data_IF_568489736978
#
_entry.id   IF_568489736978
#
_cell.length_a   1.000
_cell.length_b   1.000
_cell.length_c   1.000
_cell.angle_alpha   90.00
_cell.angle_beta   90.00
_cell.angle_gamma   90.00
#
_symmetry.space_group_name_H-M   'P 1'
#
loop_
_entity.id
_entity.type
_entity.pdbx_description
1 polymer ?
#
# COMPACT_ATOMS: atom_id res chain seq x y z
N UNK A 1 79.84 -3.26 -66.35
CA UNK A 1 78.86 -2.30 -66.97
C UNK A 1 77.42 -3.08 -66.74
N UNK A 2 76.99 -2.65 -65.82
CA UNK A 2 75.08 -3.06 -65.19
C UNK A 2 75.16 -3.53 -64.29
N UNK A 3 75.07 -2.88 -62.78
CA UNK A 3 74.57 -3.18 -61.65
C UNK A 3 73.47 -1.68 -61.63
N UNK A 4 72.92 -0.99 -62.69
CA UNK A 4 72.18 -0.11 -62.05
C UNK A 4 70.93 0.00 -62.26
N UNK A 5 70.03 -0.85 -63.11
CA UNK A 5 68.87 -1.19 -63.03
C UNK A 5 68.33 -2.16 -61.92
N UNK A 6 68.73 -2.53 -61.34
CA UNK A 6 67.92 -3.45 -59.95
C UNK A 6 67.48 -3.23 -58.72
N UNK A 7 68.11 -1.88 -58.65
CA UNK A 7 68.13 -1.10 -57.58
C UNK A 7 66.67 -0.78 -57.59
N UNK A 8 66.85 0.11 -58.94
CA UNK A 8 65.41 1.05 -59.02
C UNK A 8 64.00 0.44 -59.14
N UNK A 9 64.25 -0.97 -59.87
CA UNK A 9 63.11 -1.53 -59.38
C UNK A 9 62.21 -2.49 -58.46
N UNK A 10 63.35 -2.52 -57.80
CA UNK A 10 62.90 -2.71 -55.83
C UNK A 10 62.52 -1.68 -55.29
N UNK A 11 63.19 -0.69 -55.32
CA UNK A 11 62.85 0.66 -54.95
C UNK A 11 60.90 0.61 -55.21
N UNK A 12 61.14 0.79 -56.89
CA UNK A 12 59.33 1.16 -57.22
C UNK A 12 58.79 0.00 -56.72
N UNK A 13 59.22 -0.99 -56.41
CA UNK A 13 58.29 -2.31 -55.73
C UNK A 13 58.04 -1.78 -54.67
N UNK A 14 58.86 -1.56 -53.50
CA UNK A 14 58.79 -1.23 -52.33
C UNK A 14 58.05 -0.18 -52.17
N UNK A 15 57.78 0.95 -53.00
CA UNK A 15 56.65 2.24 -52.73
C UNK A 15 55.37 1.90 -53.23
N UNK A 16 55.22 1.02 -53.98
CA UNK A 16 53.92 0.61 -54.75
C UNK A 16 53.29 -0.35 -53.57
N UNK A 17 53.96 -1.12 -52.90
CA UNK A 17 53.98 -1.90 -51.60
C UNK A 17 53.10 -1.47 -50.68
N UNK A 18 53.73 -0.22 -50.38
CA UNK A 18 54.15 0.84 -49.51
C UNK A 18 52.31 1.73 -49.36
N UNK A 19 52.24 2.07 -50.81
CA UNK A 19 50.85 2.70 -50.89
C UNK A 19 49.65 1.95 -51.05
N UNK A 20 50.11 0.29 -52.03
CA UNK A 20 48.90 -0.62 -51.30
C UNK A 20 48.60 -0.62 -49.88
N UNK A 21 49.61 -1.13 -49.00
CA UNK A 21 49.11 -1.18 -47.61
C UNK A 21 48.40 -0.42 -46.80
N UNK A 22 49.39 1.32 -47.32
CA UNK A 22 48.81 2.53 -46.63
C UNK A 22 47.02 2.78 -47.15
N UNK A 23 46.60 2.26 -48.22
CA UNK A 23 45.13 2.54 -48.89
C UNK A 23 44.12 1.32 -48.39
N UNK A 24 44.74 -0.11 -48.36
CA UNK A 24 43.67 -1.04 -47.63
C UNK A 24 43.57 -0.69 -45.86
N UNK A 25 44.62 -0.06 -45.31
CA UNK A 25 44.66 0.01 -43.84
C UNK A 25 43.54 1.33 -43.85
N UNK A 26 43.31 2.56 -45.07
CA UNK A 26 42.54 3.57 -44.66
C UNK A 26 41.08 3.10 -44.90
N UNK A 27 41.07 1.80 -45.63
CA UNK A 27 39.71 1.37 -46.32
C UNK A 27 38.77 0.41 -45.31
N UNK A 28 40.39 -0.05 -44.63
CA UNK A 28 39.96 -0.50 -42.85
C UNK A 28 39.19 -0.02 -42.34
N UNK A 29 40.00 1.05 -41.90
CA UNK A 29 39.55 2.16 -40.64
C UNK A 29 38.15 3.03 -41.57
N UNK A 30 37.80 3.05 -42.81
CA UNK A 30 36.77 3.50 -43.43
C UNK A 30 35.35 1.83 -42.65
N UNK A 31 35.94 1.05 -42.85
CA UNK A 31 34.85 0.19 -42.65
C UNK A 31 34.50 -0.24 -41.19
N UNK A 32 35.57 0.18 -40.39
CA UNK A 32 35.40 0.08 -38.65
C UNK A 32 34.84 1.05 -38.53
N UNK A 33 34.55 1.96 -38.94
CA UNK A 33 33.96 3.25 -38.52
C UNK A 33 32.27 3.31 -39.22
N UNK A 34 31.96 2.77 -40.28
CA UNK A 34 30.49 2.26 -41.10
C UNK A 34 30.14 1.47 -40.01
N UNK A 35 31.24 0.35 -39.72
CA UNK A 35 30.52 -0.54 -38.69
C UNK A 35 30.06 -0.44 -37.52
N UNK A 36 30.41 0.63 -36.73
CA UNK A 36 30.67 1.73 -35.51
C UNK A 36 29.24 2.46 -35.89
N UNK A 37 29.37 3.26 -36.70
CA UNK A 37 27.58 3.79 -37.28
C UNK A 37 26.79 2.63 -36.86
N UNK A 38 26.69 1.67 -38.09
CA UNK A 38 25.37 0.85 -38.21
C UNK A 38 25.04 0.11 -37.09
N UNK A 39 26.31 -0.29 -35.68
CA UNK A 39 25.65 -0.59 -34.46
C UNK A 39 25.19 0.51 -33.38
N UNK A 40 25.36 1.96 -33.90
CA UNK A 40 24.99 2.93 -33.25
C UNK A 40 23.79 3.11 -34.00
N UNK A 41 23.43 2.67 -35.36
CA UNK A 41 22.00 3.25 -35.66
C UNK A 41 21.06 1.89 -34.69
N UNK A 42 21.53 0.56 -34.84
CA UNK A 42 20.64 -0.49 -34.42
C UNK A 42 20.55 -0.59 -32.95
N UNK A 43 21.61 0.14 -32.43
CA UNK A 43 20.90 0.43 -30.95
C UNK A 43 19.95 1.20 -30.71
N UNK A 44 19.95 2.45 -31.37
CA UNK A 44 19.39 3.27 -31.47
C UNK A 44 17.78 2.82 -31.53
N UNK A 45 17.51 2.67 -33.15
CA UNK A 45 16.29 1.68 -33.41
C UNK A 45 15.75 0.47 -32.56
N UNK A 46 16.26 0.20 -32.10
CA UNK A 46 16.46 -1.31 -30.86
C UNK A 46 15.36 -0.59 -29.33
N UNK A 47 16.41 0.90 -28.84
CA UNK A 47 16.17 1.76 -28.14
C UNK A 47 14.70 2.17 -28.56
N UNK A 48 14.26 2.58 -29.37
CA UNK A 48 12.85 3.13 -29.58
C UNK A 48 11.85 2.46 -29.90
N UNK A 49 11.96 0.54 -30.44
CA UNK A 49 11.62 -0.15 -30.61
C UNK A 49 11.27 -0.57 -29.22
N UNK A 50 11.92 -0.66 -28.22
CA UNK A 50 11.55 -1.11 -26.64
C UNK A 50 10.76 -0.01 -26.31
N UNK A 51 10.83 1.70 -26.40
CA UNK A 51 10.50 2.12 -25.92
C UNK A 51 8.97 2.29 -26.15
N UNK A 52 8.77 2.35 -27.78
CA UNK A 52 7.12 2.19 -28.13
C UNK A 52 6.82 0.83 -27.98
N UNK A 53 7.38 0.07 -27.71
CA UNK A 53 6.45 -1.00 -27.49
C UNK A 53 6.28 -1.33 -25.82
N UNK A 54 6.63 -0.16 -25.04
CA UNK A 54 6.40 -0.19 -23.66
C UNK A 54 5.31 0.85 -23.62
N UNK A 55 5.02 1.68 -24.58
CA UNK A 55 3.99 2.90 -24.47
C UNK A 55 2.07 1.90 -24.09
N UNK A 56 1.63 2.87 -23.57
CA UNK A 56 -0.10 1.88 -23.18
C UNK A 56 -0.64 2.97 -24.56
N UNK A 57 -1.18 1.79 -25.34
CA UNK A 57 -1.68 2.13 -26.73
C UNK A 57 -3.25 2.41 -26.34
N UNK A 58 -3.77 2.52 -25.21
CA UNK A 58 -5.26 2.34 -24.73
C UNK A 58 -5.70 3.13 -23.46
N UNK A 59 -6.61 3.95 -23.26
CA UNK A 59 -6.26 4.03 -21.77
C UNK A 59 -6.65 3.03 -21.29
N UNK A 60 -7.38 1.99 -21.52
CA UNK A 60 -7.33 0.97 -19.95
C UNK A 60 -6.03 0.41 -20.03
N UNK A 61 -4.98 0.18 -21.05
CA UNK A 61 -3.44 -0.12 -20.95
C UNK A 61 -2.97 0.67 -20.19
N UNK A 62 -3.36 1.93 -20.35
CA UNK A 62 -2.44 2.70 -19.47
C UNK A 62 -2.86 2.70 -17.79
N UNK A 63 -4.65 2.41 -17.73
CA UNK A 63 -4.40 2.01 -15.97
C UNK A 63 -4.17 1.08 -15.85
N UNK A 64 -3.85 0.03 -16.40
CA UNK A 64 -3.54 -1.29 -16.34
C UNK A 64 -1.78 -1.05 -15.98
N UNK A 65 -0.92 -0.69 -16.47
CA UNK A 65 0.24 -0.70 -16.18
C UNK A 65 0.12 0.64 -15.33
N UNK A 66 -0.32 1.32 -14.88
CA UNK A 66 -0.54 2.40 -13.49
C UNK A 66 -0.59 2.10 -12.22
N UNK A 67 -1.79 0.85 -12.34
CA UNK A 67 -2.06 -0.30 -11.69
C UNK A 67 -1.83 -0.92 -10.71
N UNK A 68 -0.25 -1.86 -12.11
CA UNK A 68 0.76 -2.44 -11.64
C UNK A 68 2.19 -1.88 -11.10
N UNK A 69 2.42 -0.92 -11.73
CA UNK A 69 3.50 -0.36 -10.83
C UNK A 69 3.38 0.99 -10.39
N UNK A 70 2.57 1.52 -9.97
CA UNK A 70 2.59 2.56 -9.25
C UNK A 70 1.14 2.35 -7.62
N UNK A 71 0.30 1.28 -8.21
CA UNK A 71 -1.04 1.69 -7.18
C UNK A 71 -1.12 0.19 -6.35
N UNK A 72 -0.49 -0.55 -6.93
CA UNK A 72 -0.69 -1.82 -6.18
C UNK A 72 0.26 -2.47 -5.63
N UNK A 73 0.74 -2.85 -4.69
CA UNK A 73 1.32 -3.93 -4.01
C UNK A 73 1.54 -5.03 -5.10
N UNK A 74 3.91 -4.76 -5.26
CA UNK A 74 3.96 -6.04 -5.52
C UNK A 74 3.62 -6.98 -4.81
N UNK A 75 3.90 -8.19 -5.94
CA UNK A 75 3.15 -9.58 -5.41
C UNK A 75 3.94 -10.22 -4.52
N UNK A 76 5.23 -10.15 -4.82
CA UNK A 76 6.60 -10.57 -4.70
C UNK A 76 6.47 -9.86 -2.98
N UNK A 77 6.72 -8.97 -2.81
CA UNK A 77 6.76 -8.32 -1.79
C UNK A 77 5.31 -8.38 -0.70
N UNK A 78 4.18 -8.55 -1.56
CA UNK A 78 3.20 -9.20 -0.64
C UNK A 78 3.03 -10.62 -0.10
N UNK A 79 3.94 -11.51 -0.67
CA UNK A 79 4.39 -12.77 0.05
C UNK A 79 5.05 -12.75 1.04
N UNK A 80 6.31 -12.02 0.44
CA UNK A 80 7.82 -11.78 1.89
C UNK A 80 6.62 -11.21 2.88
N UNK A 81 6.13 -10.31 2.80
CA UNK A 81 4.94 -9.75 3.73
C UNK A 81 4.39 -10.86 4.78
N UNK A 82 3.41 -11.45 4.21
CA UNK A 82 3.18 -12.77 4.72
C UNK A 82 3.15 -13.53 5.28
N UNK A 83 4.47 -13.67 4.85
CA UNK A 83 5.36 -14.60 5.27
C UNK A 83 6.19 -13.97 6.88
N UNK A 84 6.24 -12.77 6.38
CA UNK A 84 7.38 -12.09 7.58
C UNK A 84 6.01 -12.11 9.18
N UNK A 85 4.77 -11.66 8.13
CA UNK A 85 3.85 -11.57 9.24
C UNK A 85 3.68 -12.90 10.00
N UNK A 86 3.30 -13.91 9.15
CA UNK A 86 2.79 -15.61 9.92
C UNK A 86 4.61 -15.86 10.95
N UNK A 87 5.72 -15.44 10.23
CA UNK A 87 6.57 -16.21 11.37
C UNK A 87 6.90 -15.10 12.44
N UNK A 88 6.57 -14.02 12.52
CA UNK A 88 6.57 -12.79 14.06
C UNK A 88 5.22 -13.37 14.81
N UNK A 89 4.35 -13.58 14.20
CA UNK A 89 2.88 -14.46 15.01
C UNK A 89 3.20 -15.80 15.57
N UNK A 90 3.62 -16.55 14.65
CA UNK A 90 3.55 -17.90 15.10
C UNK A 90 5.01 -18.70 16.14
N UNK A 91 5.88 -17.93 15.24
CA UNK A 91 7.26 -18.63 15.98
C UNK A 91 7.48 -17.54 17.06
N UNK A 92 7.37 -16.19 17.27
CA UNK A 92 8.20 -15.32 18.11
C UNK A 92 6.91 -15.11 18.87
N UNK A 93 5.66 -14.52 18.68
CA UNK A 93 4.52 -14.11 19.75
C UNK A 93 4.07 -14.82 20.45
N UNK A 94 3.80 -16.35 19.64
CA UNK A 94 3.08 -17.43 20.48
C UNK A 94 3.84 -18.00 21.73
N UNK A 95 5.40 -18.15 21.20
CA UNK A 95 6.21 -18.30 22.38
C UNK A 95 6.74 -17.24 23.26
N UNK A 96 5.63 -16.28 23.39
CA UNK A 96 5.96 -15.35 24.46
C UNK A 96 5.54 -15.56 25.73
N UNK A 97 4.24 -16.84 26.22
CA UNK A 97 4.21 -17.10 27.32
C UNK A 97 5.01 -18.68 27.97
N UNK A 98 6.19 -18.79 27.13
CA UNK A 98 7.13 -19.84 27.19
C UNK A 98 8.12 -19.12 27.70
N UNK A 99 8.49 -17.90 26.92
CA UNK A 99 9.93 -17.33 27.41
C UNK A 99 10.08 -16.15 28.65
N UNK A 100 8.35 -16.26 29.15
CA UNK A 100 8.46 -14.85 30.26
C UNK A 100 6.95 -15.51 30.83
N UNK A 101 7.04 -16.23 32.20
CA UNK A 101 6.17 -16.61 33.15
C UNK A 101 5.16 -15.90 33.41
N UNK A 102 5.72 -14.90 32.98
CA UNK A 102 4.56 -13.15 33.63
C UNK A 102 3.78 -13.05 32.65
N UNK A 103 4.05 -13.14 31.12
CA UNK A 103 3.41 -12.65 30.04
C UNK A 103 1.88 -13.09 30.52
N UNK A 104 1.16 -12.38 29.73
CA UNK A 104 -0.50 -12.50 29.72
C UNK A 104 -0.58 -14.39 28.62
N UNK A 105 -1.14 -14.58 28.98
CA UNK A 105 -2.02 -16.01 28.78
C UNK A 105 -2.52 -15.46 26.99
N UNK A 106 -2.41 -16.05 26.40
CA UNK A 106 -2.66 -16.23 24.86
C UNK A 106 -3.94 -16.34 24.48
N UNK A 107 -4.79 -16.42 23.65
CA UNK A 107 -6.31 -16.62 23.09
C UNK A 107 -6.18 -16.40 21.30
N UNK A 108 -4.81 -16.93 21.24
CA UNK A 108 -4.26 -17.52 19.76
C UNK A 108 -5.56 -17.81 18.68
N UNK A 109 -6.71 -18.60 19.08
CA UNK A 109 -7.61 -18.65 17.73
C UNK A 109 -8.34 -17.47 17.63
N UNK A 110 -8.59 -16.53 18.32
CA UNK A 110 -8.99 -15.04 18.00
C UNK A 110 -8.10 -13.84 17.40
N UNK A 111 -6.61 -13.79 17.35
CA UNK A 111 -6.15 -13.33 16.75
C UNK A 111 -6.53 -12.96 15.09
N UNK A 112 -6.33 -11.61 15.23
CA UNK A 112 -7.13 -10.90 13.51
C UNK A 112 -6.31 -10.20 12.84
N UNK A 113 -5.98 -10.52 11.82
CA UNK A 113 -5.20 -9.45 11.02
C UNK A 113 -6.71 -8.47 10.13
N UNK A 114 -5.80 -7.60 10.41
CA UNK A 114 -6.83 -6.22 9.97
C UNK A 114 -6.21 -4.98 9.29
N UNK A 115 -6.34 -3.63 9.07
CA UNK A 115 -5.91 -2.52 8.58
C UNK A 115 -6.33 -2.47 6.97
N UNK A 116 -5.19 -2.07 6.48
CA UNK A 116 -5.91 -1.69 5.18
C UNK A 116 -4.83 -2.98 4.18
N UNK A 117 -3.69 -3.71 4.56
CA UNK A 117 -3.34 -4.89 3.83
C UNK A 117 -4.01 -6.09 4.27
N UNK A 118 -4.72 -5.80 5.86
CA UNK A 118 -5.60 -7.11 5.73
C UNK A 118 -6.85 -7.02 4.75
N UNK A 119 -7.15 -6.49 4.63
CA UNK A 119 -8.85 -6.01 3.57
C UNK A 119 -7.96 -5.76 2.18
N UNK A 120 -7.04 -5.79 1.95
CA UNK A 120 -6.33 -5.80 0.32
C UNK A 120 -6.81 -4.26 -0.52
N UNK A 121 -6.85 -3.27 0.59
CA UNK A 121 -7.65 -2.16 0.49
C UNK A 121 -5.92 -1.06 0.26
N UNK A 122 -4.80 -1.70 0.48
CA UNK A 122 -3.47 -0.93 0.35
C UNK A 122 -2.74 -0.77 -0.52
N UNK A 123 -2.82 0.25 -0.67
CA UNK A 123 -1.89 1.09 -1.66
C UNK A 123 -0.45 0.81 -1.91
N UNK A 124 0.80 0.97 -2.73
CA UNK A 124 2.24 1.25 -2.72
C UNK A 124 2.38 2.50 -2.02
N UNK A 125 3.42 2.78 -1.02
CA UNK A 125 4.50 1.69 -0.91
C UNK A 125 3.54 0.93 0.64
N UNK A 126 3.91 -0.75 0.92
CA UNK A 126 3.81 -1.37 1.83
C UNK A 126 4.78 -0.97 2.69
N UNK A 127 3.93 -0.30 3.78
CA UNK A 127 4.38 0.80 4.65
C UNK A 127 4.14 0.29 5.99
N UNK A 128 2.38 -0.29 6.52
CA UNK A 128 2.38 -1.24 7.68
C UNK A 128 1.55 -2.13 7.75
N UNK A 129 1.20 -3.00 8.81
CA UNK A 129 0.85 -4.40 8.30
C UNK A 129 0.58 -4.42 10.10
N UNK A 130 -1.19 -4.29 10.02
CA UNK A 130 -1.78 -4.24 11.30
C UNK A 130 -2.19 -5.44 11.76
N UNK A 131 -1.43 -5.74 13.25
CA UNK A 131 -1.93 -7.16 14.01
C UNK A 131 -2.59 -6.79 15.06
N UNK A 132 -3.58 -8.11 15.37
CA UNK A 132 -4.64 -7.38 16.52
C UNK A 132 -4.01 -8.98 17.38
N UNK A 133 -3.39 -9.12 18.53
CA UNK A 133 -3.17 -10.25 19.29
C UNK A 133 -3.85 -10.47 20.55
N UNK A 134 -4.68 -11.48 20.48
CA UNK A 134 -5.94 -11.88 21.32
C UNK A 134 -5.27 -12.53 22.65
N UNK A 135 -5.16 -11.84 24.05
CA UNK A 135 -5.41 -12.20 25.04
C UNK A 135 -6.59 -12.68 25.43
N UNK A 136 -6.04 -13.84 26.48
CA UNK A 136 -6.85 -14.39 27.19
C UNK A 136 -7.89 -13.30 28.39
N UNK A 137 -9.42 -12.96 28.57
CA UNK A 137 -9.56 -12.24 29.88
C UNK A 137 -9.15 -12.33 31.04
N UNK A 138 -9.24 -14.02 31.15
CA UNK A 138 -9.68 -14.79 32.54
C UNK A 138 -10.37 -14.37 33.58
N UNK A 139 -11.32 -14.53 33.27
CA UNK A 139 -12.60 -13.83 33.55
C UNK A 139 -12.42 -11.99 34.13
N UNK A 140 -11.60 -11.36 33.65
CA UNK A 140 -11.88 -9.93 33.79
C UNK A 140 -13.24 -9.48 33.25
N UNK A 141 -13.29 -8.48 34.01
CA UNK A 141 -14.80 -7.62 33.41
C UNK A 141 -14.49 -6.33 33.03
N UNK A 142 -15.65 -5.69 31.94
CA UNK A 142 -15.54 -4.23 31.87
C UNK A 142 -16.16 -3.47 31.82
N UNK A 143 -15.95 -2.13 31.77
CA UNK A 143 -17.26 -1.27 32.32
C UNK A 143 -17.05 -0.29 30.84
N UNK A 144 -17.78 0.79 30.48
CA UNK A 144 -17.63 1.29 29.28
C UNK A 144 -18.53 2.49 30.11
N UNK A 145 -17.99 3.56 29.49
CA UNK A 145 -18.40 5.24 29.63
C UNK A 145 -18.54 5.88 28.75
N UNK A 146 -18.19 5.18 27.37
CA UNK A 146 -18.37 5.23 26.00
C UNK A 146 -17.44 4.15 25.60
N UNK A 147 -18.26 4.12 24.06
CA UNK A 147 -17.40 3.20 23.34
C UNK A 147 -15.38 3.57 23.38
N UNK A 148 -15.38 4.88 23.19
CA UNK A 148 -13.93 5.38 23.41
C UNK A 148 -13.38 5.11 24.61
N UNK A 149 -13.62 5.21 25.78
CA UNK A 149 -13.13 4.97 26.69
C UNK A 149 -13.78 3.68 27.77
N UNK A 150 -13.13 2.80 27.70
CA UNK A 150 -13.41 1.72 28.89
C UNK A 150 -12.30 0.70 29.71
N UNK A 151 -12.85 0.97 31.23
CA UNK A 151 -11.96 0.21 31.57
C UNK A 151 -12.04 -1.11 32.19
N UNK A 152 -11.25 -1.42 32.28
CA UNK A 152 -10.87 -3.25 32.35
C UNK A 152 -11.02 -3.37 33.56
N UNK A 153 -11.49 -4.99 34.86
CA UNK A 153 -11.02 -5.03 35.86
C UNK A 153 -10.50 -6.40 36.20
N UNK A 154 -9.65 -6.47 36.62
CA UNK A 154 -8.88 -7.83 36.90
C UNK A 154 -9.34 -8.47 37.97
N UNK A 155 -9.76 -10.11 37.91
CA UNK A 155 -9.89 -10.83 39.13
C UNK A 155 -8.44 -11.48 39.62
N UNK A 156 -8.68 -11.45 41.17
CA UNK A 156 -7.36 -11.72 41.67
C UNK A 156 -6.54 -12.87 41.48
N UNK A 157 -7.54 -14.17 40.71
CA UNK A 157 -7.31 -15.28 39.88
C UNK A 157 -6.54 -15.04 39.42
N UNK A 158 -6.22 -14.20 38.47
CA UNK A 158 -5.80 -13.45 37.04
C UNK A 158 -4.56 -13.15 37.18
N UNK A 159 -3.77 -13.23 37.69
CA UNK A 159 -2.52 -13.24 38.48
C UNK A 159 -1.58 -12.67 37.52
N UNK A 160 -1.00 -13.31 36.42
CA UNK A 160 -0.27 -12.72 35.13
C UNK A 160 -1.08 -11.17 34.63
N UNK A 161 -2.28 -11.16 34.41
CA UNK A 161 -2.81 -9.51 33.92
C UNK A 161 -2.74 -8.86 34.73
N UNK A 162 -2.94 -9.07 36.59
CA UNK A 162 -2.70 -8.55 37.32
C UNK A 162 -1.62 -7.33 38.13
N UNK A 163 -0.90 -8.18 37.18
CA UNK A 163 0.70 -7.46 37.38
C UNK A 163 0.69 -6.31 36.18
N UNK A 164 -0.04 -6.15 35.12
CA UNK A 164 0.00 -4.93 34.09
C UNK A 164 -1.42 -4.00 34.95
N UNK A 165 -1.56 -4.35 35.85
CA UNK A 165 -2.86 -3.42 36.35
C UNK A 165 -2.23 -1.90 36.69
N UNK A 166 -2.81 -0.61 37.11
CA UNK A 166 -2.26 0.49 37.72
C UNK A 166 -1.90 0.02 39.11
N UNK A 167 -1.18 0.69 39.39
CA UNK A 167 -0.48 0.65 40.90
C UNK A 167 -1.43 0.87 41.84
N UNK A 168 -2.13 -0.22 42.92
CA UNK A 168 -2.40 -0.31 44.03
C UNK A 168 -3.91 -0.11 43.25
N UNK A 169 -4.23 -1.00 42.08
CA UNK A 169 -5.64 -1.00 41.19
C UNK A 169 -6.18 -2.22 41.18
N UNK A 170 -7.08 -2.64 40.30
CA UNK A 170 -7.62 -3.99 39.69
C UNK A 170 -7.91 -3.61 38.58
N UNK A 171 -7.27 -2.41 37.91
CA UNK A 171 -7.45 -1.89 36.53
C UNK A 171 -6.55 -2.01 35.45
N UNK A 172 -6.63 -2.92 34.61
CA UNK A 172 -5.61 -3.64 33.44
C UNK A 172 -5.22 -1.71 32.44
N UNK A 173 -4.08 -1.96 32.79
CA UNK A 173 -3.26 -0.73 32.09
C UNK A 173 -2.74 -1.42 30.75
N UNK A 174 -3.38 -0.63 29.78
CA UNK A 174 -3.18 -0.84 28.12
C UNK A 174 -1.84 -0.82 28.32
N UNK A 175 -1.29 0.40 28.18
CA UNK A 175 0.20 0.99 28.18
C UNK A 175 0.76 -0.37 28.75
N UNK A 176 0.92 -0.78 29.68
CA UNK A 176 1.89 -1.57 30.91
C UNK A 176 1.60 -3.15 29.80
N UNK A 177 0.25 -3.60 29.01
CA UNK A 177 0.65 -4.17 28.40
C UNK A 177 1.47 -4.42 26.78
N UNK A 178 0.87 -3.38 26.52
CA UNK A 178 1.92 -2.75 25.17
C UNK A 178 3.67 -3.16 25.27
N UNK A 179 3.66 -2.43 26.81
CA UNK A 179 5.52 -2.29 26.74
C UNK A 179 5.73 -3.43 27.28
N UNK A 180 4.61 -4.84 27.62
CA UNK A 180 5.41 -6.06 27.61
C UNK A 180 5.62 -7.14 26.68
N UNK A 181 4.47 -6.60 25.62
CA UNK A 181 4.97 -7.18 24.29
C UNK A 181 6.87 -6.71 23.59
N UNK A 182 6.69 -4.95 23.74
CA UNK A 182 7.83 -4.64 23.37
C UNK A 182 8.93 -5.29 24.12
N UNK A 183 8.63 -5.54 25.44
CA UNK A 183 10.25 -6.09 25.72
C UNK A 183 10.54 -7.36 25.66
N UNK A 184 9.41 -8.23 25.10
CA UNK A 184 9.35 -9.43 24.52
C UNK A 184 10.21 -9.45 23.32
N UNK A 185 10.04 -8.65 22.53
CA UNK A 185 10.23 -8.33 20.99
C UNK A 185 11.62 -8.21 20.81
N UNK A 186 12.52 -6.96 21.92
CA UNK A 186 13.69 -6.66 21.98
C UNK A 186 14.65 -8.15 22.56
N UNK A 187 13.88 -9.23 23.00
CA UNK A 187 14.55 -10.44 23.59
C UNK A 187 14.35 -11.29 21.96
N UNK A 188 14.05 -10.53 20.88
CA UNK A 188 14.44 -11.63 19.74
C UNK A 188 15.41 -11.62 18.69
N UNK A 189 16.64 -12.07 18.23
CA UNK A 189 17.61 -11.81 18.17
C UNK A 189 17.59 -11.33 16.51
N UNK A 190 16.69 -11.46 15.74
CA UNK A 190 16.16 -10.63 14.49
C UNK A 190 15.72 -9.51 14.37
N UNK A 191 15.68 -9.13 15.86
CA UNK A 191 14.61 -7.71 15.91
C UNK A 191 15.39 -7.10 16.81
N UNK A 192 16.68 -7.32 17.36
CA UNK A 192 17.34 -6.08 18.01
C UNK A 192 17.61 -5.42 17.09
N UNK A 193 18.49 -5.08 15.96
CA UNK A 193 18.41 -3.69 15.52
C UNK A 193 17.25 -3.00 14.46
N UNK A 194 15.86 -3.63 15.58
CA UNK A 194 14.43 -3.24 14.38
C UNK A 194 14.45 -1.77 15.55
N UNK A 195 13.63 -0.46 15.37
CA UNK A 195 13.11 0.67 16.27
C UNK A 195 11.96 0.04 16.59
N UNK A 196 11.26 -0.26 17.98
CA UNK A 196 10.32 -0.78 18.59
C UNK A 196 10.23 0.16 19.48
N UNK A 197 8.90 0.71 19.47
CA UNK A 197 8.27 1.74 20.28
C UNK A 197 6.54 1.35 20.51
N UNK A 198 5.96 2.31 21.27
CA UNK A 198 4.60 2.43 21.82
C UNK A 198 4.49 3.86 20.69
N UNK A 199 3.38 3.47 20.22
CA UNK A 199 2.72 4.30 18.88
C UNK A 199 1.21 4.03 19.19
N UNK A 200 0.70 4.93 20.13
CA UNK A 200 -1.35 5.03 20.40
C UNK A 200 -1.65 3.84 21.15
N UNK A 201 -2.24 2.81 20.13
CA UNK A 201 -2.76 2.11 20.15
C UNK A 201 -2.45 0.47 20.27
N UNK A 202 -0.96 0.63 19.23
CA UNK A 202 0.18 0.06 19.18
C UNK A 202 1.49 -0.74 19.74
N UNK A 203 2.03 -1.75 19.93
CA UNK A 203 3.22 -1.72 20.19
C UNK A 203 4.07 -1.90 18.42
N UNK A 204 4.55 -0.38 17.68
CA UNK A 204 5.28 -0.34 16.57
C UNK A 204 6.75 -1.29 16.57
N UNK A 205 6.66 -1.84 15.52
CA UNK A 205 8.18 -2.77 14.90
C UNK A 205 8.22 -2.44 13.71
N UNK A 206 9.87 -1.52 13.57
CA UNK A 206 9.82 -1.02 12.29
C UNK A 206 11.34 -2.28 12.35
N UNK A 207 11.35 -2.86 11.32
CA UNK A 207 12.52 -3.84 10.74
C UNK A 207 13.66 -2.76 9.95
N UNK A 208 14.94 -2.95 10.09
CA UNK A 208 15.65 -2.12 9.12
C UNK A 208 16.34 -3.30 7.51
N UNK A 209 15.23 -4.29 7.90
CA UNK A 209 15.53 -5.52 6.54
C UNK A 209 14.36 -5.09 5.00
N UNK A 210 13.47 -4.17 5.91
CA UNK A 210 12.15 -4.57 5.28
C UNK A 210 11.66 -2.78 5.37
N UNK A 211 10.64 -2.08 4.07
CA UNK A 211 9.94 -1.38 3.77
C UNK A 211 9.14 -1.20 5.05
N UNK A 212 8.80 -2.22 5.76
CA UNK A 212 7.26 -2.30 6.16
C UNK A 212 7.14 -2.50 7.90
N UNK A 213 6.12 -2.37 8.42
CA UNK A 213 6.72 -2.00 9.87
C UNK A 213 5.53 -2.72 10.55
N UNK A 214 5.41 -3.57 11.56
CA UNK A 214 4.72 -4.27 11.86
C UNK A 214 3.79 -3.23 13.35
N UNK A 215 2.58 -3.05 13.01
CA UNK A 215 1.61 -2.52 14.28
C UNK A 215 1.07 -3.82 15.15
N UNK A 216 1.78 -4.11 15.99
CA UNK A 216 1.46 -5.12 16.93
C UNK A 216 0.10 -4.33 17.85
N UNK A 217 -0.96 -4.63 18.20
CA UNK A 217 -2.40 -4.51 18.98
C UNK A 217 -2.91 -5.53 19.56
N UNK A 218 -2.43 -5.51 21.03
CA UNK A 218 -2.96 -6.45 21.97
C UNK A 218 -4.61 -6.19 22.04
N UNK A 219 -5.36 -7.55 22.19
CA UNK A 219 -6.71 -7.48 22.47
C UNK A 219 -7.09 -8.33 23.28
N UNK A 220 -8.40 -8.02 23.49
CA UNK A 220 -9.51 -8.63 24.23
C UNK A 220 -10.23 -8.97 23.45
N UNK A 221 -10.98 -10.23 23.34
CA UNK A 221 -12.67 -10.40 22.41
C UNK A 221 -13.81 -10.36 24.23
N UNK A 222 -14.66 -9.29 23.77
CA UNK A 222 -15.46 -9.49 24.82
C UNK A 222 -16.57 -10.88 24.95
N UNK A 223 -17.41 -11.44 25.88
CA UNK A 223 -18.60 -12.34 25.79
C UNK A 223 -19.29 -11.47 24.59
N UNK A 224 -20.42 -12.66 23.99
CA UNK A 224 -21.69 -11.99 23.94
C UNK A 224 -22.18 -10.93 24.74
N UNK A 225 -22.70 -10.01 24.14
CA UNK A 225 -23.96 -9.19 24.46
C UNK A 225 -25.42 -9.70 24.46
N UNK A 226 -26.44 -9.11 24.86
CA UNK A 226 -27.98 -9.98 24.82
C UNK A 226 -27.88 -10.09 23.47
N UNK A 227 -27.46 -9.49 22.32
CA UNK A 227 -27.85 -9.32 20.84
C UNK A 227 -27.12 -10.83 20.16
N UNK A 228 -26.30 -10.92 20.83
CA UNK A 228 -25.45 -12.02 20.46
C UNK A 228 -23.85 -11.31 19.77
N UNK A 229 -23.92 -10.00 19.99
CA UNK A 229 -22.28 -9.36 19.46
C UNK A 229 -21.81 -9.22 20.08
N UNK A 230 -19.97 -9.66 19.61
CA UNK A 230 -18.85 -9.47 20.01
C UNK A 230 -18.45 -8.13 19.59
N UNK A 231 -17.05 -8.16 20.58
CA UNK A 231 -16.17 -6.64 19.91
C UNK A 231 -15.21 -7.29 20.43
N UNK A 232 -13.50 -6.42 19.91
CA UNK A 232 -12.36 -6.37 20.16
C UNK A 232 -12.41 -5.26 21.75
N UNK A 233 -11.74 -5.22 22.64
CA UNK A 233 -11.01 -3.99 23.19
C UNK A 233 -9.67 -3.95 22.78
N UNK A 234 -8.94 -2.86 22.69
CA UNK A 234 -8.04 -2.63 21.84
C UNK A 234 -7.10 -1.15 22.67
N UNK A 235 -6.13 -1.23 23.23
CA UNK A 235 -5.91 -0.07 24.29
C UNK A 235 -5.87 1.30 23.21
N UNK A 236 -6.67 2.25 24.26
CA UNK A 236 -7.11 3.80 23.94
C UNK A 236 -5.62 4.51 23.61
N UNK A 237 -4.54 4.12 23.77
CA UNK A 237 -3.26 4.76 23.82
C UNK A 237 -2.74 5.69 25.86
N UNK A 238 -3.96 5.97 26.21
CA UNK A 238 -3.90 6.70 27.61
C UNK A 238 -3.66 5.76 28.80
N UNK A 239 -3.87 4.37 28.49
CA UNK A 239 -3.68 3.55 29.46
C UNK A 239 -5.07 3.01 29.54
N UNK A 240 -6.14 3.38 29.18
CA UNK A 240 -7.67 2.77 29.17
C UNK A 240 -7.92 1.23 27.86
N UNK A 241 -8.87 1.57 27.43
CA UNK A 241 -9.66 0.49 26.06
C UNK A 241 -10.31 0.82 25.64
N UNK A 242 -10.33 0.70 24.13
CA UNK A 242 -11.49 1.23 23.52
C UNK A 242 -12.17 0.31 22.65
N UNK A 243 -13.77 0.42 22.37
CA UNK A 243 -13.95 -1.20 21.38
C UNK A 243 -13.76 -0.78 19.80
N UNK A 244 -13.08 -2.05 19.56
CA UNK A 244 -13.29 -1.77 17.55
C UNK A 244 -13.72 -3.29 17.31
N UNK A 245 -14.66 -3.48 15.98
CA UNK A 245 -14.39 -4.49 15.57
C UNK A 245 -14.05 -5.08 13.74
N UNK A 246 -12.74 -5.17 13.37
CA UNK A 246 -12.59 -5.05 12.36
C UNK A 246 -12.85 -5.96 11.16
N UNK A 247 -13.60 -7.56 12.17
CA UNK A 247 -13.96 -8.22 11.14
C UNK A 247 -15.20 -7.50 10.18
N UNK A 248 -16.35 -6.33 10.59
CA UNK A 248 -17.29 -6.03 10.10
C UNK A 248 -16.82 -4.97 8.77
N UNK A 249 -15.38 -4.54 8.86
CA UNK A 249 -14.85 -3.76 7.79
C UNK A 249 -14.18 -4.55 6.40
N UNK A 250 -13.66 -5.70 7.04
CA UNK A 250 -13.23 -6.66 6.07
C UNK A 250 -14.38 -7.64 5.27
N UNK A 251 -15.10 -7.93 6.16
CA UNK A 251 -16.39 -8.49 5.53
C UNK A 251 -17.16 -7.45 5.04
N UNK A 252 -17.15 -6.11 5.07
CA UNK A 252 -17.59 -5.45 4.24
C UNK A 252 -17.03 -5.23 3.00
N UNK A 253 -15.72 -5.22 3.00
CA UNK A 253 -14.80 -4.71 1.77
C UNK A 253 -14.85 -5.92 0.98
N UNK A 254 -15.12 -7.22 1.49
CA UNK A 254 -15.49 -8.36 0.74
C UNK A 254 -16.29 -8.36 -0.10
N UNK A 255 -17.75 -8.34 0.40
CA UNK A 255 -18.89 -8.76 0.55
C UNK A 255 -19.14 -7.66 -1.08
N UNK A 256 -18.97 -5.97 -0.71
CA UNK A 256 -19.27 -5.44 -1.60
C UNK A 256 -18.37 -5.91 -3.18
N UNK A 257 -16.80 -5.77 -2.90
CA UNK A 257 -16.09 -6.27 -4.17
C UNK A 257 -16.64 -7.60 -4.83
N UNK A 258 -17.10 -8.50 -4.10
CA UNK A 258 -17.92 -9.58 -4.74
C UNK A 258 -18.66 -9.39 -5.42
N UNK A 259 -19.72 -8.60 -5.09
CA UNK A 259 -21.05 -8.06 -5.93
C UNK A 259 -20.67 -7.62 -6.93
N UNK A 260 -19.66 -6.80 -6.87
CA UNK A 260 -19.29 -6.14 -8.25
C UNK A 260 -17.60 -6.71 -8.78
N UNK A 261 -18.20 -8.10 -8.81
CA UNK A 261 -17.04 -8.77 -9.63
C UNK A 261 -15.67 -8.70 -9.58
N UNK A 262 -15.14 -8.10 -8.47
CA UNK A 262 -13.71 -8.32 -8.05
C UNK A 262 -13.51 -6.83 -8.59
N UNK A 263 -14.08 -5.58 -9.43
CA UNK A 263 -13.12 -4.32 -9.52
C UNK A 263 -13.19 -3.14 -8.53
N UNK A 264 -13.73 -3.46 -7.05
CA UNK A 264 -13.96 -2.23 -6.35
C UNK A 264 -12.28 -2.09 -5.85
N UNK A 265 -11.46 -3.44 -4.92
CA UNK A 265 -10.85 -3.17 -4.73
C UNK A 265 -9.18 -2.19 -5.92
N UNK A 266 -9.19 -2.62 -7.00
CA UNK A 266 -8.44 -1.08 -7.73
C UNK A 266 -9.08 0.16 -7.50
N UNK A 267 -10.44 0.24 -7.83
CA UNK A 267 -10.80 1.54 -7.51
C UNK A 267 -10.50 2.05 -6.31
N UNK A 268 -10.61 1.38 -5.00
CA UNK A 268 -10.37 1.94 -3.29
C UNK A 268 -8.80 2.28 -3.49
N UNK A 269 -7.84 1.69 -4.22
CA UNK A 269 -6.46 1.77 -4.29
C UNK A 269 -6.19 2.98 -5.15
N UNK A 270 -6.66 3.19 -6.04
CA UNK A 270 -6.95 4.59 -6.97
C UNK A 270 -6.76 5.67 -6.69
N UNK A 271 -8.27 5.54 -6.13
CA UNK A 271 -8.82 6.64 -5.21
C UNK A 271 -7.74 6.90 -3.98
N UNK A 272 -7.04 6.14 -3.29
CA UNK A 272 -6.25 6.36 -2.44
C UNK A 272 -5.20 6.87 -2.76
N UNK A 273 -4.26 6.74 -3.97
CA UNK A 273 -3.48 7.16 -4.97
C UNK A 273 -3.67 9.01 -4.79
N UNK A 274 -4.90 8.64 -5.79
CA UNK A 274 -5.64 10.57 -5.96
C UNK A 274 -5.57 11.23 -4.98
N UNK A 275 -6.11 10.83 -3.74
CA UNK A 275 -6.31 11.44 -2.14
C UNK A 275 -4.94 11.87 -2.20
N UNK A 276 -3.52 10.92 -2.04
CA UNK A 276 -2.20 11.31 -1.44
C UNK A 276 -1.49 12.18 -2.45
N UNK A 277 -2.08 13.19 -3.70
CA UNK A 277 -1.33 13.87 -4.02
C UNK A 277 -1.11 15.12 -3.60
N UNK A 278 -0.28 15.92 -3.80
CA UNK A 278 0.57 17.41 -2.80
C UNK A 278 -0.19 18.05 -3.03
N UNK A 279 -1.21 18.44 -4.01
CA UNK A 279 -1.93 19.52 -4.40
C UNK A 279 -3.37 19.69 -3.58
N UNK A 280 -3.62 18.53 -2.73
CA UNK A 280 -5.05 18.79 -2.10
C UNK A 280 -4.64 18.08 -0.29
N UNK A 281 -5.73 18.73 0.40
CA UNK A 281 -5.79 18.09 1.84
C UNK A 281 -5.99 16.89 1.71
N UNK A 282 -5.30 15.69 2.75
CA UNK A 282 -5.53 14.46 2.48
C UNK A 282 -6.81 13.88 3.40
N UNK A 283 -7.41 13.74 3.03
CA UNK A 283 -9.21 12.47 3.58
C UNK A 283 -8.41 11.75 4.17
N UNK A 284 -9.29 11.30 5.49
CA UNK A 284 -8.30 9.75 6.09
C UNK A 284 -8.62 8.57 4.96
N UNK A 285 -7.76 7.53 4.92
CA UNK A 285 -7.81 6.85 4.08
C UNK A 285 -9.20 5.80 4.54
N UNK A 286 -9.51 5.81 5.70
CA UNK A 286 -10.43 4.92 6.21
C UNK A 286 -11.92 5.58 5.75
N UNK A 287 -12.23 6.78 5.91
CA UNK A 287 -13.29 7.91 5.56
C UNK A 287 -13.24 7.60 4.30
N UNK A 288 -12.55 7.79 2.76
CA UNK A 288 -12.53 7.64 1.94
C UNK A 288 -12.88 6.26 1.20
N UNK A 289 -12.39 5.12 1.72
CA UNK A 289 -12.83 3.96 1.78
C UNK A 289 -14.63 3.48 1.86
N UNK A 290 -14.41 3.85 2.95
CA UNK A 290 -15.62 4.27 3.37
C UNK A 290 -16.97 4.61 2.25
N UNK A 291 -16.73 5.85 2.28
CA UNK A 291 -17.44 6.58 1.23
C UNK A 291 -17.71 5.66 0.19
N UNK A 292 -16.61 5.45 -0.56
CA UNK A 292 -16.68 4.20 -2.17
C UNK A 292 -17.13 3.45 -1.69
N UNK A 293 -17.16 2.67 -0.04
CA UNK A 293 -17.94 1.02 -0.21
C UNK A 293 -19.55 1.86 -0.16
N UNK A 294 -19.90 3.14 0.93
CA UNK A 294 -21.25 3.38 0.62
C UNK A 294 -21.71 3.32 -0.78
N UNK A 295 -21.43 4.31 -2.00
CA UNK A 295 -21.73 4.35 -3.02
C UNK A 295 -21.94 2.84 -3.77
N UNK A 296 -20.79 2.28 -3.51
CA UNK A 296 -21.19 0.80 -4.29
C UNK A 296 -22.23 -0.30 -3.11
N UNK A 297 -22.37 -0.04 -2.59
CA UNK A 297 -23.59 -0.99 -1.37
C UNK A 297 -24.73 -0.93 -1.92
N UNK A 298 -25.23 0.40 -2.66
CA UNK A 298 -26.11 1.18 -2.64
C UNK A 298 -26.61 0.72 -4.37
N UNK A 299 -25.49 0.93 -4.90
CA UNK A 299 -25.51 0.71 -6.95
C UNK A 299 -25.78 -0.57 -7.35
N UNK A 300 -26.91 -0.84 -7.85
CA UNK A 300 -27.44 -1.81 -8.31
C UNK A 300 -27.02 -2.22 -9.85
N UNK A 301 -26.37 -1.63 -10.15
CA UNK A 301 -25.87 -1.95 -11.55
C UNK A 301 -23.84 -2.28 -10.70
N UNK A 302 -23.96 -3.79 -11.45
CA UNK A 302 -22.86 -3.94 -11.47
C UNK A 302 -21.25 -2.86 -11.98
N UNK A 303 -20.16 -2.67 -11.33
CA UNK A 303 -19.35 -1.80 -11.50
C UNK A 303 -18.26 -2.28 -12.52
N UNK A 304 -18.28 -1.72 -13.73
CA UNK A 304 -17.20 -1.67 -14.73
C UNK A 304 -16.07 -2.21 -14.50
N UNK A 305 -15.60 -3.30 -15.62
CA UNK A 305 -14.39 -3.14 -15.66
C UNK A 305 -13.36 -2.15 -15.90
N UNK A 306 -13.99 -1.24 -16.75
CA UNK A 306 -13.71 -0.24 -17.81
C UNK A 306 -13.54 0.95 -16.35
N UNK A 307 -11.75 1.07 -15.81
CA UNK A 307 -11.77 2.26 -14.64
C UNK A 307 -12.12 3.32 -14.89
N UNK A 308 -12.08 4.07 -15.70
CA UNK A 308 -11.99 5.49 -15.98
C UNK A 308 -13.17 5.99 -16.25
N UNK A 309 -13.99 4.61 -16.47
CA UNK A 309 -15.85 5.67 -16.15
C UNK A 309 -15.93 5.22 -14.82
N UNK A 310 -15.84 4.36 -13.95
CA UNK A 310 -15.96 4.04 -12.77
C UNK A 310 -15.44 5.54 -11.79
N UNK A 311 -14.15 5.49 -12.26
CA UNK A 311 -13.55 6.69 -11.20
C UNK A 311 -14.18 8.17 -11.48
N UNK A 312 -14.52 7.81 -12.89
CA UNK A 312 -15.36 9.43 -13.18
C UNK A 312 -16.57 9.56 -12.17
N UNK A 313 -17.42 8.39 -11.94
CA UNK A 313 -18.40 8.59 -11.23
C UNK A 313 -17.94 8.59 -9.51
N UNK A 314 -17.08 7.79 -9.14
CA UNK A 314 -16.20 8.08 -8.01
C UNK A 314 -16.10 9.51 -7.56
N UNK A 315 -15.11 10.07 -8.64
CA UNK A 315 -14.98 11.99 -8.62
C UNK A 315 -16.38 12.61 -8.15
N UNK A 316 -17.70 12.38 -9.04
CA UNK A 316 -18.73 13.11 -9.04
C UNK A 316 -19.54 12.92 -7.57
N UNK A 317 -19.37 11.85 -7.21
CA UNK A 317 -19.75 11.34 -5.90
C UNK A 317 -19.12 11.87 -4.49
N UNK A 318 -17.79 11.83 -4.28
CA UNK A 318 -17.07 12.76 -3.49
C UNK A 318 -17.27 14.25 -3.65
N UNK A 319 -17.25 14.80 -4.75
CA UNK A 319 -17.49 16.37 -5.07
C UNK A 319 -19.19 16.76 -3.96
N UNK A 320 -20.23 15.62 -4.71
CA UNK A 320 -21.49 16.05 -4.02
C UNK A 320 -21.51 15.05 -2.65
N UNK A 321 -21.16 14.37 -2.14
CA UNK A 321 -21.00 13.81 -1.02
C UNK A 321 -20.11 13.91 0.33
N UNK A 322 -18.97 14.78 0.12
CA UNK A 322 -17.74 14.90 1.51
C UNK A 322 -18.34 16.10 2.44
N UNK A 323 -19.20 16.62 2.56
CA UNK A 323 -19.75 17.55 2.82
C UNK A 323 -21.36 16.79 4.35
N UNK A 324 -21.35 15.21 3.49
CA UNK A 324 -22.45 14.58 4.35
C UNK A 324 -21.53 13.43 5.99
N UNK A 325 -22.88 13.53 6.60
CA UNK A 325 -21.99 12.20 7.78
C UNK A 325 -22.06 10.94 6.79
N UNK A 326 -20.41 10.87 7.05
CA UNK A 326 -20.36 8.95 7.00
C UNK A 326 -20.29 8.45 8.08
N UNK A 327 -21.33 7.22 8.12
CA UNK A 327 -21.26 6.28 9.51
C UNK A 327 -20.53 5.36 9.36
N UNK A 328 -19.48 5.23 10.86
CA UNK A 328 -18.78 4.06 11.15
C UNK A 328 -19.64 2.90 10.78
N UNK A 329 -19.20 1.67 9.88
CA UNK A 329 -20.25 0.58 9.48
C UNK A 329 -19.79 -0.62 10.57
N UNK A 330 -18.84 -0.09 11.98
CA UNK A 330 -18.86 -1.38 12.80
C UNK A 330 -20.33 -0.35 14.05
N UNK A 331 -20.74 0.76 13.59
CA UNK A 331 -21.92 1.33 14.64
C UNK A 331 -21.17 1.99 16.12
N UNK A 332 -19.69 1.82 16.00
CA UNK A 332 -19.13 2.36 17.15
C UNK A 332 -18.36 3.82 17.41
N UNK A 333 -17.88 4.65 16.54
CA UNK A 333 -17.47 5.72 16.63
C UNK A 333 -18.41 6.85 15.55
N UNK A 334 -19.78 6.77 15.58
CA UNK A 334 -21.11 7.55 14.92
C UNK A 334 -20.74 8.12 13.52
N UNK A 335 -20.02 8.89 13.08
CA UNK A 335 -19.86 10.33 11.89
C UNK A 335 -18.81 9.82 11.87
N UNK A 336 -17.56 9.49 11.14
CA UNK A 336 -16.26 8.87 10.81
C UNK A 336 -15.63 10.57 9.71
N UNK A 337 -17.04 11.03 9.16
CA UNK A 337 -16.46 12.46 8.45
C UNK A 337 -16.22 13.53 9.20
N UNK A 338 -15.21 13.63 10.06
CA UNK A 338 -14.46 15.18 11.02
C UNK A 338 -13.59 16.01 10.49
N UNK A 339 -13.42 16.23 8.96
CA UNK A 339 -12.62 17.07 8.31
C UNK A 339 -13.66 18.42 8.46
N UNK A 340 -12.48 19.15 8.99
CA UNK A 340 -12.83 20.43 8.54
C UNK A 340 -14.15 21.37 7.42
N UNK A 341 -14.59 22.45 7.64
CA UNK A 341 -15.40 22.55 6.60
C UNK A 341 -14.61 23.35 5.53
N UNK A 342 -13.15 23.61 6.09
CA UNK A 342 -12.43 24.67 4.70
C UNK A 342 -11.80 23.46 3.85
N UNK A 343 -11.49 22.12 4.40
CA UNK A 343 -11.11 21.02 3.60
C UNK A 343 -12.05 20.74 2.81
N UNK A 344 -12.97 20.08 3.26
CA UNK A 344 -14.31 19.70 2.72
C UNK A 344 -14.37 20.47 1.26
N UNK A 345 -14.38 21.71 1.16
CA UNK A 345 -14.41 22.74 0.38
C UNK A 345 -13.28 22.27 -0.77
N UNK A 346 -12.57 22.35 0.15
CA UNK A 346 -11.06 21.98 -1.64
C UNK A 346 -10.95 20.36 -1.53
N UNK A 347 -11.67 19.76 -0.97
CA UNK A 347 -11.77 18.58 -1.89
C UNK A 347 -12.84 18.27 -2.99
N UNK A 348 -13.90 18.65 -2.48
CA UNK A 348 -14.99 19.29 -3.34
C UNK A 348 -14.33 19.51 -4.70
N UNK A 349 -13.73 21.11 -4.39
CA UNK A 349 -13.32 21.98 -5.68
C UNK A 349 -12.68 20.60 -6.67
N UNK A 350 -11.74 20.09 -6.01
CA UNK A 350 -10.37 19.35 -6.47
C UNK A 350 -11.50 18.28 -7.23
N UNK A 351 -11.94 17.45 -6.89
CA UNK A 351 -13.05 16.10 -6.91
C UNK A 351 -13.75 16.89 -8.31
N UNK A 352 -14.56 17.70 -8.29
CA UNK A 352 -15.72 18.60 -9.15
C UNK A 352 -14.17 18.65 -9.97
N UNK A 353 -13.20 19.54 -10.32
CA UNK A 353 -12.13 19.71 -11.74
C UNK A 353 -11.85 18.34 -11.95
N UNK A 354 -11.17 17.50 -11.92
CA UNK A 354 -10.85 16.57 -12.40
C UNK A 354 -12.32 15.43 -12.83
N UNK A 355 -13.09 15.37 -11.88
CA UNK A 355 -14.34 15.00 -12.78
C UNK A 355 -14.37 15.62 -13.88
N UNK A 356 -14.74 16.76 -14.30
CA UNK A 356 -14.73 17.59 -15.51
C UNK A 356 -13.52 16.76 -16.49
N UNK A 357 -12.61 17.22 -15.98
CA UNK A 357 -11.23 16.62 -16.72
C UNK A 357 -11.51 14.87 -17.47
N UNK A 358 -12.18 13.80 -16.04
CA UNK A 358 -12.03 12.87 -16.70
C UNK A 358 -13.53 12.74 -17.70
N UNK A 359 -14.74 13.71 -17.49
CA UNK A 359 -15.29 13.58 -18.61
C UNK A 359 -15.09 13.69 -20.18
N UNK A 360 -13.55 14.88 -20.51
CA UNK A 360 -13.43 15.63 -21.43
C UNK A 360 -12.23 13.87 -21.71
N UNK A 361 -11.93 13.25 -20.92
CA UNK A 361 -10.89 12.42 -21.15
C UNK A 361 -12.16 10.60 -21.81
N UNK A 362 -12.47 10.81 -21.42
CA UNK A 362 -13.89 9.42 -21.55
C UNK A 362 -14.01 10.24 -23.50
N UNK A 363 -14.39 11.37 -23.51
CA UNK A 363 -14.98 11.61 -24.99
C UNK A 363 -14.04 11.37 -25.55
N UNK A 364 -12.43 11.99 -25.33
CA UNK A 364 -11.31 11.71 -26.25
C UNK A 364 -10.89 10.78 -26.84
N UNK A 365 -11.47 9.25 -25.81
CA UNK A 365 -11.37 7.99 -25.93
C UNK A 365 -12.28 7.51 -26.89
N UNK A 366 -13.28 7.96 -26.62
CA UNK A 366 -14.83 7.72 -27.87
C UNK A 366 -14.36 8.27 -29.00
N UNK A 367 -14.05 9.40 -29.22
CA UNK A 367 -13.64 9.73 -30.46
C UNK A 367 -12.28 9.13 -30.86
N UNK A 368 -11.78 8.20 -30.59
CA UNK A 368 -10.33 7.38 -30.87
C UNK A 368 -9.04 8.06 -30.37
N UNK A 369 -9.12 9.41 -29.64
CA UNK A 369 -7.98 9.94 -29.56
C UNK A 369 -7.40 9.35 -28.52
N UNK A 370 -6.68 8.34 -28.43
CA UNK A 370 -6.49 8.17 -27.21
C UNK A 370 -5.09 8.15 -26.68
N UNK A 371 -4.45 9.30 -26.91
CA UNK A 371 -2.78 9.83 -26.69
C UNK A 371 -3.65 11.09 -26.00
N UNK A 372 -4.37 12.01 -26.19
CA UNK A 372 -4.63 12.67 -25.32
C UNK A 372 -5.55 12.60 -24.52
N UNK A 373 -6.22 11.52 -24.43
CA UNK A 373 -7.20 10.94 -23.54
C UNK A 373 -6.54 10.54 -22.32
N UNK A 374 -5.09 9.42 -22.41
CA UNK A 374 -3.96 9.04 -21.62
C UNK A 374 -3.58 10.19 -20.61
N UNK A 375 -3.01 11.66 -21.98
CA UNK A 375 -2.42 12.76 -21.28
C UNK A 375 -3.40 13.42 -19.86
N UNK A 376 -4.48 13.45 -20.58
CA UNK A 376 -5.78 14.33 -19.51
C UNK A 376 -6.38 13.51 -18.66
N UNK A 377 -5.84 12.05 -18.47
CA UNK A 377 -5.61 11.37 -17.02
C UNK A 377 -4.37 11.23 -16.45
N UNK A 378 -3.32 11.26 -16.99
CA UNK A 378 -2.21 11.86 -16.46
C UNK A 378 -2.60 13.49 -15.71
N UNK A 379 -3.44 14.43 -16.05
CA UNK A 379 -3.77 15.56 -15.07
C UNK A 379 -4.18 15.35 -13.47
N UNK A 380 -4.98 14.38 -13.78
CA UNK A 380 -5.48 13.93 -12.69
C UNK A 380 -4.76 13.19 -12.10
N UNK A 381 -4.08 11.82 -12.25
CA UNK A 381 -2.69 11.25 -11.40
C UNK A 381 -1.72 11.91 -11.25
N UNK A 382 -1.14 12.85 -12.17
CA UNK A 382 0.18 12.93 -12.13
C UNK A 382 1.27 12.23 -12.80
N UNK A 383 2.31 12.31 -12.69
CA UNK A 383 3.63 11.95 -13.82
C UNK A 383 3.78 10.98 -13.96
N UNK A 384 3.02 10.40 -12.88
CA UNK A 384 4.02 8.88 -12.92
C UNK A 384 2.77 7.80 -13.43
N UNK A 385 1.12 8.31 -13.81
CA UNK A 385 0.80 8.02 -14.98
C UNK A 385 1.42 7.60 -16.40
N UNK A 386 1.17 6.77 -17.19
CA UNK A 386 1.90 6.55 -18.19
C UNK A 386 1.15 7.34 -19.34
N UNK A 387 2.51 8.07 -20.12
CA UNK A 387 2.17 8.86 -21.05
C UNK A 387 2.07 7.88 -22.27
N UNK A 388 1.57 8.60 -23.23
CA UNK A 388 1.53 8.14 -25.08
C UNK A 388 2.88 8.52 -25.42
#
# INVERSE_FOLDING_TARGET
LGIGGGYIVITKIKIVNHEILAQRRKVFEQLCLLIDILYTFATIVFLIYITTSFMAKTVNAAFEEFLEDYVNLDPQDTKKARSSRNWLIEEQIHSFPYKDLYFPRLYSEKDIYFGSFARRTKKRPLDDIDIMIALSAEGSTYYGFSNDFIEMYVPNSAYKLKKLCSDGTNKLNSIKVINKFIALLDKVPQYQPADKHRNQEAGTLKLKSYDWNFDIVPCFLTAPEYTGRTYYLIPDGKGNWKKTDPRIDRDRVTQVNQYHDGNILNLIRLMKYWNKRPTMPSMGSYLLENMILDFYSITRVRASSYIQWEISKLLEYINHNIFNSVNDPKLIQGNINTLEYTDKIKIANRSSKDYLKSLDAIELENNGYHTLAINTWGEIFGNNFPVY
#
